data_IF_367510280263
#
_entry.id   IF_367510280263
#
_cell.length_a   1.000
_cell.length_b   1.000
_cell.length_c   1.000
_cell.angle_alpha   90.00
_cell.angle_beta   90.00
_cell.angle_gamma   90.00
#
_symmetry.space_group_name_H-M   'P 1'
#
loop_
_entity.id
_entity.type
_entity.pdbx_description
1 polymer ?
#
# COMPACT_ATOMS: atom_id res chain seq x y z
N UNK A 1 53.90 -3.22 50.01
CA UNK A 1 52.09 -2.40 49.99
C UNK A 1 51.80 -3.04 48.14
N UNK A 2 51.00 -4.00 48.38
CA UNK A 2 49.93 -4.22 47.54
C UNK A 2 48.67 -3.85 47.62
N UNK A 3 48.27 -3.13 46.27
CA UNK A 3 47.49 -2.20 45.87
C UNK A 3 46.10 -2.86 45.69
N UNK A 4 45.11 -3.40 45.90
CA UNK A 4 44.26 -4.07 45.70
C UNK A 4 43.58 -3.24 44.73
N UNK A 5 43.41 -4.15 43.43
CA UNK A 5 42.91 -4.34 42.43
C UNK A 5 41.45 -4.52 42.24
N UNK A 6 40.25 -3.11 41.74
CA UNK A 6 38.64 -3.86 42.35
C UNK A 6 38.16 -4.08 40.85
N UNK A 7 37.81 -5.05 41.08
CA UNK A 7 37.14 -5.32 39.20
C UNK A 7 35.80 -5.10 39.57
N UNK A 8 35.47 -3.29 39.07
CA UNK A 8 34.44 -2.62 38.93
C UNK A 8 34.02 -1.88 37.66
N UNK A 9 34.59 -2.56 36.37
CA UNK A 9 33.90 -2.59 35.03
C UNK A 9 33.55 -3.38 34.37
N UNK A 10 32.35 -3.60 34.86
CA UNK A 10 31.10 -4.00 34.25
C UNK A 10 30.87 -3.62 33.42
N UNK A 11 30.84 -4.52 32.00
CA UNK A 11 30.28 -4.25 30.44
C UNK A 11 29.18 -3.92 30.64
N UNK A 12 29.02 -2.47 30.43
CA UNK A 12 27.77 -1.84 29.82
C UNK A 12 27.97 -2.32 29.03
N UNK A 13 27.74 -3.32 27.70
CA UNK A 13 27.80 -3.45 26.55
C UNK A 13 25.93 -3.71 26.06
N UNK A 14 25.25 -4.30 27.13
CA UNK A 14 24.17 -5.11 26.65
C UNK A 14 22.75 -3.74 26.77
N UNK A 15 22.60 -2.55 27.14
CA UNK A 15 21.75 -2.19 27.56
C UNK A 15 21.63 -0.90 26.37
N UNK A 16 22.28 -0.38 24.94
CA UNK A 16 22.23 0.61 24.21
C UNK A 16 22.01 -0.13 23.39
N UNK A 17 22.37 -1.56 22.73
CA UNK A 17 21.36 -2.32 21.79
C UNK A 17 20.57 -2.80 21.93
N UNK A 18 20.04 -3.12 22.51
CA UNK A 18 18.46 -3.82 23.16
C UNK A 18 17.05 -2.77 22.79
N UNK A 19 17.69 -1.54 23.70
CA UNK A 19 16.83 -0.10 23.35
C UNK A 19 16.75 0.10 21.89
N UNK A 20 17.62 0.33 21.17
CA UNK A 20 17.72 0.64 19.82
C UNK A 20 16.64 -0.65 18.81
N UNK A 21 16.90 -1.95 19.21
CA UNK A 21 16.35 -2.91 18.53
C UNK A 21 14.52 -2.65 18.55
N UNK A 22 14.12 -2.78 19.44
CA UNK A 22 12.36 -2.71 19.90
C UNK A 22 12.00 -1.49 19.00
N UNK A 23 12.08 -0.23 18.79
CA UNK A 23 11.99 0.57 17.78
C UNK A 23 11.94 0.14 16.56
N UNK A 24 13.25 -0.13 15.73
CA UNK A 24 13.38 -0.82 14.57
C UNK A 24 12.66 -2.00 14.27
N UNK A 25 12.25 -3.22 15.39
CA UNK A 25 11.30 -4.31 14.96
C UNK A 25 10.32 -4.01 14.84
N UNK A 26 9.51 -2.56 15.49
CA UNK A 26 8.08 -1.65 15.26
C UNK A 26 8.53 -1.48 13.77
N UNK A 27 9.03 -0.87 13.87
CA UNK A 27 9.18 -0.22 11.95
C UNK A 27 8.64 -1.31 11.14
N UNK A 28 10.44 -2.32 11.00
CA UNK A 28 10.19 -3.27 9.97
C UNK A 28 8.90 -4.16 10.28
N UNK A 29 7.95 -4.32 11.50
CA UNK A 29 6.55 -4.99 11.61
C UNK A 29 5.37 -4.44 10.91
N UNK A 30 5.75 -2.99 10.96
CA UNK A 30 4.41 -1.81 10.17
C UNK A 30 5.34 -1.91 8.83
N UNK A 31 6.20 -1.93 8.08
CA UNK A 31 7.07 -2.16 6.64
C UNK A 31 6.37 -3.50 6.44
N UNK A 32 6.64 -4.87 7.03
CA UNK A 32 5.60 -6.12 6.83
C UNK A 32 4.47 -6.32 6.41
N UNK A 33 3.55 -5.51 7.52
CA UNK A 33 1.98 -5.05 7.59
C UNK A 33 1.51 -3.88 5.86
N UNK A 34 2.35 -3.40 5.74
CA UNK A 34 2.24 -2.59 4.32
C UNK A 34 3.01 -2.83 3.46
N UNK A 35 3.49 -3.86 3.10
CA UNK A 35 3.61 -4.62 1.88
C UNK A 35 2.47 -5.61 1.96
N UNK A 36 2.34 -6.48 3.02
CA UNK A 36 1.33 -7.25 2.73
C UNK A 36 -0.20 -6.81 2.44
N UNK A 37 -0.72 -5.52 3.03
CA UNK A 37 -1.50 -4.82 2.21
C UNK A 37 -1.70 -4.49 0.86
N UNK A 38 -0.43 -3.70 0.15
CA UNK A 38 -0.16 -3.55 -0.90
C UNK A 38 -0.38 -4.54 -1.72
N UNK A 39 0.32 -6.05 -1.05
CA UNK A 39 0.15 -7.40 -2.33
C UNK A 39 -1.23 -7.82 -2.69
N UNK A 40 -2.09 -7.58 -1.46
CA UNK A 40 -3.75 -8.05 -1.87
C UNK A 40 -4.45 -6.68 -2.38
N UNK A 41 -3.76 -5.56 -2.55
CA UNK A 41 -4.57 -4.80 -2.78
C UNK A 41 -4.41 -4.49 -4.44
N UNK A 42 -3.21 -4.63 -4.96
CA UNK A 42 -2.87 -5.48 -6.43
C UNK A 42 -3.28 -6.78 -6.51
N UNK A 43 -3.36 -7.67 -5.63
CA UNK A 43 -4.11 -8.96 -6.27
C UNK A 43 -5.43 -8.80 -6.66
N UNK A 44 -6.48 -8.03 -5.68
CA UNK A 44 -7.76 -7.72 -5.66
C UNK A 44 -8.10 -6.96 -7.15
N UNK A 45 -7.30 -5.24 -7.10
CA UNK A 45 -7.08 -4.90 -8.30
C UNK A 45 -6.86 -5.69 -9.82
N UNK A 46 -6.10 -6.74 -9.33
CA UNK A 46 -5.97 -7.63 -10.65
C UNK A 46 -6.87 -8.58 -11.40
N UNK A 47 -7.56 -9.24 -9.82
CA UNK A 47 -8.70 -10.23 -10.52
C UNK A 47 -10.19 -9.39 -10.79
N UNK A 48 -9.90 -7.83 -10.66
CA UNK A 48 -11.13 -6.82 -11.08
C UNK A 48 -10.90 -6.25 -12.78
N UNK A 49 -9.35 -6.44 -12.88
CA UNK A 49 -9.22 -5.88 -13.89
C UNK A 49 -9.10 -6.96 -15.02
N UNK A 50 -8.78 -8.46 -14.66
CA UNK A 50 -8.46 -9.63 -15.63
C UNK A 50 -9.50 -10.49 -14.83
N UNK A 51 -10.64 -10.77 -15.36
CA UNK A 51 -11.63 -11.86 -14.08
C UNK A 51 -11.25 -13.27 -14.88
N UNK A 52 -10.30 -13.78 -16.13
CA UNK A 52 -9.41 -15.08 -16.28
C UNK A 52 -8.41 -15.20 -15.37
N UNK A 53 -7.98 -14.24 -14.87
CA UNK A 53 -6.80 -15.07 -13.55
C UNK A 53 -7.67 -14.69 -11.99
N UNK A 54 -7.41 -15.80 -11.65
CA UNK A 54 -7.50 -15.86 -10.52
C UNK A 54 -7.20 -15.47 -9.43
N UNK A 55 -7.72 -14.86 -8.41
CA UNK A 55 -7.01 -14.32 -7.11
C UNK A 55 -6.12 -14.54 -6.39
N UNK A 56 -6.01 -15.71 -6.26
CA UNK A 56 -5.12 -16.99 -5.42
C UNK A 56 -3.31 -16.96 -6.19
N UNK A 57 -3.55 -16.87 -7.64
CA UNK A 57 -2.57 -16.63 -8.17
C UNK A 57 -2.24 -15.72 -8.55
N UNK A 58 -2.90 -14.76 -8.52
CA UNK A 58 -2.19 -13.39 -8.60
C UNK A 58 -1.73 -12.74 -7.34
N UNK A 59 -2.12 -13.39 -5.99
CA UNK A 59 -1.43 -13.48 -4.54
C UNK A 59 0.10 -13.61 -4.42
N UNK A 60 -0.32 -14.68 -4.97
CA UNK A 60 1.56 -15.60 -4.89
C UNK A 60 2.18 -14.90 -6.30
N UNK A 61 1.71 -14.46 -7.46
CA UNK A 61 2.53 -13.33 -7.88
C UNK A 61 2.61 -12.13 -7.50
N UNK A 62 2.11 -11.14 -6.80
CA UNK A 62 2.48 -10.55 -5.80
C UNK A 62 3.64 -10.67 -4.69
N UNK A 63 3.60 -11.76 -4.51
CA UNK A 63 4.91 -11.54 -3.30
C UNK A 63 5.95 -11.81 -3.48
N UNK A 64 6.06 -12.13 -4.84
CA UNK A 64 7.45 -11.60 -5.44
C UNK A 64 8.24 -10.13 -6.18
N UNK A 65 6.97 -9.91 -5.74
CA UNK A 65 7.80 -8.30 -6.41
C UNK A 65 7.93 -7.24 -4.92
N UNK A 66 8.93 -6.33 -5.25
CA UNK A 66 8.50 -5.28 -4.60
C UNK A 66 8.11 -3.62 -4.21
N UNK A 67 8.52 -3.60 -3.86
CA UNK A 67 7.09 -2.23 -3.49
C UNK A 67 7.35 -1.32 -4.60
N UNK A 68 8.51 -0.65 -5.39
CA UNK A 68 8.09 -0.11 -6.62
C UNK A 68 7.39 -0.84 -7.52
N UNK A 69 7.55 -2.08 -7.81
CA UNK A 69 7.13 -2.54 -8.48
C UNK A 69 5.49 -2.64 -8.05
N UNK A 70 5.03 -3.44 -7.16
CA UNK A 70 3.59 -3.36 -6.55
C UNK A 70 2.80 -1.78 -7.03
N UNK A 71 3.78 -0.95 -6.76
CA UNK A 71 3.14 0.49 -6.60
C UNK A 71 2.66 0.73 -7.92
N UNK A 72 3.52 0.70 -8.94
CA UNK A 72 3.72 0.63 -10.66
C UNK A 72 2.35 0.09 -10.87
N UNK A 73 2.20 -1.13 -10.21
CA UNK A 73 1.24 -2.14 -11.07
C UNK A 73 -0.05 -1.90 -10.48
N UNK A 74 -0.08 -1.37 -8.92
CA UNK A 74 -1.50 -0.93 -8.65
C UNK A 74 -1.98 0.48 -9.63
N UNK A 75 -1.01 1.34 -9.69
CA UNK A 75 -1.41 2.43 -10.75
C UNK A 75 -1.96 1.97 -12.00
N UNK A 76 -1.36 1.19 -12.77
CA UNK A 76 -1.77 0.46 -13.84
C UNK A 76 -3.12 -0.07 -13.55
N UNK A 77 -3.40 -0.72 -12.45
CA UNK A 77 -4.71 -1.94 -12.57
C UNK A 77 -5.62 -0.35 -11.77
N UNK A 78 -5.75 0.24 -11.48
CA UNK A 78 -6.43 1.36 -11.04
C UNK A 78 -7.10 1.99 -12.00
N UNK A 79 -6.16 2.37 -13.26
CA UNK A 79 -6.68 2.69 -14.21
C UNK A 79 -7.17 1.75 -15.09
N UNK A 80 -7.33 0.80 -15.14
CA UNK A 80 -7.52 -0.20 -16.45
C UNK A 80 -9.29 -0.62 -15.34
N UNK A 81 -8.81 -0.45 -14.65
CA UNK A 81 -10.11 -0.78 -13.55
C UNK A 81 -11.34 0.35 -13.66
N UNK A 82 -10.92 0.93 -13.50
CA UNK A 82 -11.57 2.44 -13.51
C UNK A 82 -12.15 3.05 -15.20
N UNK A 83 -11.38 2.21 -16.17
CA UNK A 83 -11.87 2.54 -17.62
C UNK A 83 -12.84 1.07 -17.93
N UNK A 84 -12.80 0.09 -17.56
CA UNK A 84 -13.60 -1.23 -17.73
C UNK A 84 -14.80 -0.80 -16.88
N UNK A 85 -14.86 -0.21 -15.55
CA UNK A 85 -16.18 -0.28 -14.69
C UNK A 85 -16.30 1.34 -14.83
N UNK A 86 -15.86 2.25 -15.70
CA UNK A 86 -16.85 3.47 -15.77
C UNK A 86 -17.74 4.11 -15.28
N UNK A 87 -18.32 4.27 -14.30
CA UNK A 87 -19.01 4.07 -13.46
C UNK A 87 -20.19 5.34 -14.26
N UNK A 88 -20.96 4.77 -14.95
CA UNK A 88 -21.82 5.31 -15.58
C UNK A 88 -22.51 6.38 -14.25
N UNK A 89 -22.59 7.94 -14.50
CA UNK A 89 -23.43 8.35 -13.48
C UNK A 89 -24.41 8.06 -14.10
N UNK A 90 -25.67 7.34 -13.49
CA UNK A 90 -27.15 7.81 -13.86
C UNK A 90 -27.75 9.05 -14.03
N UNK A 91 -26.83 10.11 -13.54
CA UNK A 91 -27.28 11.48 -13.89
C UNK A 91 -26.04 12.30 -14.56
N UNK A 92 -26.97 12.13 -15.92
CA UNK A 92 -26.82 13.37 -17.29
C UNK A 92 -27.62 14.26 -16.75
N UNK A 93 -26.02 15.09 -15.64
CA UNK A 93 -26.97 16.62 -16.36
C UNK A 93 -26.99 17.43 -17.46
N UNK A 94 -27.78 17.27 -17.97
CA UNK A 94 -28.08 18.19 -19.48
C UNK A 94 -28.17 19.57 -19.25
N UNK A 95 -26.29 20.06 -19.51
CA UNK A 95 -26.08 21.17 -20.01
C UNK A 95 -27.37 21.70 -20.81
N UNK A 96 -27.92 23.36 -20.03
CA UNK A 96 -29.46 23.89 -19.96
C UNK A 96 -29.79 24.02 -21.44
N UNK A 97 -31.03 23.70 -21.49
CA UNK A 97 -32.14 24.13 -22.57
C UNK A 97 -32.09 25.71 -21.82
N UNK A 98 -30.98 26.66 -22.19
CA UNK A 98 -31.44 27.78 -22.45
C UNK A 98 -31.54 28.48 -23.96
N UNK A 99 -32.66 27.60 -24.41
CA UNK A 99 -33.29 28.09 -26.29
C UNK A 99 -34.39 27.87 -26.41
N UNK A 100 -35.64 28.18 -25.39
CA UNK A 100 -36.86 28.30 -25.53
C UNK A 100 -37.77 28.59 -24.85
N UNK A 101 -37.39 30.04 -24.61
CA UNK A 101 -38.13 31.04 -23.85
C UNK A 101 -38.09 32.82 -24.51
N UNK A 102 -38.07 32.88 -25.77
CA UNK A 102 -38.06 34.20 -26.77
C UNK A 102 -38.50 34.12 -27.77
N UNK A 103 -39.46 33.64 -28.43
CA UNK A 103 -40.38 33.65 -29.36
C UNK A 103 -41.71 33.42 -29.32
N UNK A 104 -42.43 33.90 -28.72
CA UNK A 104 -44.19 34.02 -28.88
C UNK A 104 -44.54 34.72 -27.81
N UNK A 105 -45.19 35.65 -27.92
CA UNK A 105 -45.30 36.54 -26.49
C UNK A 105 -45.81 38.12 -26.74
#
# INVERSE_FOLDING_TARGET
>A
MAVPAQPGAGVLKGFRGEARLEPLEQEAALGRKYLAGLRREVARLGALAEPELEAPVLERMTEKLEEGELKALRKALEKRTRERYALRTQLTYSEGQEQETARDG
#
